data_IF_057619831738
#
_entry.id   IF_057619831738
#
_cell.length_a   1.000
_cell.length_b   1.000
_cell.length_c   1.000
_cell.angle_alpha   90.00
_cell.angle_beta   90.00
_cell.angle_gamma   90.00
#
_symmetry.space_group_name_H-M   'P 1'
#
loop_
_entity.id
_entity.type
_entity.pdbx_description
1 polymer ?
#
# COMPACT_ATOMS: atom_id res chain seq x y z
N UNK A 1 -22.28 -19.31 -15.96
CA UNK A 1 -22.22 -18.71 -14.85
C UNK A 1 -20.92 -17.67 -14.66
N UNK A 2 -20.54 -16.45 -15.20
CA UNK A 2 -19.66 -15.94 -14.61
C UNK A 2 -19.45 -15.45 -13.23
N UNK A 3 -18.62 -16.06 -12.87
CA UNK A 3 -18.21 -15.71 -11.22
C UNK A 3 -17.23 -14.43 -11.57
N UNK A 4 -17.32 -13.38 -10.92
CA UNK A 4 -16.31 -11.87 -11.38
C UNK A 4 -15.32 -12.21 -9.60
N UNK A 5 -14.92 -12.92 -9.36
CA UNK A 5 -14.02 -13.30 -8.70
C UNK A 5 -12.73 -11.84 -8.15
N UNK A 6 -13.23 -10.89 -7.77
CA UNK A 6 -12.32 -9.60 -7.71
C UNK A 6 -10.69 -9.77 -7.67
N UNK A 7 -10.01 -9.49 -8.33
CA UNK A 7 -8.83 -9.83 -8.36
C UNK A 7 -7.80 -9.82 -7.32
N UNK A 8 -8.15 -9.14 -6.11
CA UNK A 8 -7.42 -8.42 -5.23
C UNK A 8 -8.53 -8.47 -4.21
N UNK A 9 -8.39 -9.23 -2.70
CA UNK A 9 -9.05 -8.76 -1.50
C UNK A 9 -8.46 -8.45 -0.56
N UNK A 10 -9.03 -7.17 0.20
CA UNK A 10 -8.57 -6.94 1.27
C UNK A 10 -9.15 -7.54 2.51
N UNK A 11 -8.47 -7.34 3.80
CA UNK A 11 -9.44 -7.81 5.15
C UNK A 11 -10.24 -6.87 5.32
N UNK A 12 -11.46 -6.75 6.71
CA UNK A 12 -11.58 -5.69 6.83
C UNK A 12 -11.07 -5.05 7.83
N UNK A 13 -10.03 -5.69 9.00
CA UNK A 13 -8.42 -5.40 9.92
C UNK A 13 -7.83 -4.46 8.96
N UNK A 14 -7.23 -5.08 7.84
CA UNK A 14 -6.08 -4.14 6.74
C UNK A 14 -6.82 -3.04 6.44
N UNK A 15 -8.24 -3.29 5.87
CA UNK A 15 -8.64 -1.66 5.75
C UNK A 15 -8.54 -0.76 6.84
N UNK A 16 -9.29 -1.12 7.61
CA UNK A 16 -9.35 0.08 9.19
C UNK A 16 -8.23 0.61 9.00
N UNK A 17 -7.23 -0.38 9.28
CA UNK A 17 -5.94 0.25 9.17
C UNK A 17 -5.12 1.46 7.92
N UNK A 18 -5.61 0.59 7.04
CA UNK A 18 -5.00 1.60 5.74
C UNK A 18 -6.22 3.01 6.12
N UNK A 19 -7.27 2.71 6.39
CA UNK A 19 -8.37 3.97 6.68
C UNK A 19 -7.92 4.95 7.81
N UNK A 20 -7.05 4.57 8.77
CA UNK A 20 -6.60 5.32 9.73
C UNK A 20 -5.70 6.10 9.39
N UNK A 21 -4.96 5.66 8.37
CA UNK A 21 -3.70 6.80 8.18
C UNK A 21 -3.85 7.29 6.60
N UNK A 22 -4.76 6.52 5.50
CA UNK A 22 -5.48 7.74 4.68
C UNK A 22 -5.80 9.28 4.53
N UNK A 23 -5.15 10.05 3.34
CA UNK A 23 -4.66 11.33 3.93
C UNK A 23 -3.90 11.77 5.44
N UNK A 24 -3.59 11.04 5.51
CA UNK A 24 -2.45 11.34 6.40
C UNK A 24 -1.11 11.52 6.56
N UNK A 25 0.05 12.09 6.84
CA UNK A 25 1.11 11.44 7.03
C UNK A 25 1.55 11.46 8.11
N UNK A 26 3.06 10.73 8.91
CA UNK A 26 3.66 10.78 10.12
C UNK A 26 4.87 11.43 9.80
N UNK A 27 4.78 12.07 11.31
CA UNK A 27 6.13 13.06 11.68
C UNK A 27 6.27 13.23 12.88
N UNK A 28 7.23 13.16 12.87
CA UNK A 28 7.95 12.57 14.73
C UNK A 28 9.23 13.99 14.85
N UNK A 29 9.42 14.76 13.87
CA UNK A 29 10.73 15.51 13.79
C UNK A 29 11.96 14.40 13.28
N UNK A 30 12.00 13.68 13.53
CA UNK A 30 13.44 12.54 13.59
C UNK A 30 13.04 11.98 11.88
N UNK A 31 12.17 10.95 11.46
CA UNK A 31 11.13 10.32 10.37
C UNK A 31 10.10 11.39 9.74
N UNK A 32 9.68 10.89 8.72
CA UNK A 32 8.53 11.19 7.98
C UNK A 32 7.83 9.80 7.35
N UNK A 33 6.50 9.77 7.32
CA UNK A 33 6.35 8.84 6.65
C UNK A 33 4.95 9.16 5.69
N UNK A 34 4.97 9.43 4.17
CA UNK A 34 4.05 9.63 3.12
C UNK A 34 3.10 8.73 3.15
N UNK A 35 1.99 7.90 2.94
CA UNK A 35 1.25 6.97 2.54
C UNK A 35 0.67 7.38 1.43
N UNK A 36 0.95 6.45 0.42
CA UNK A 36 0.74 6.92 -0.66
C UNK A 36 -0.44 5.57 -1.13
N UNK A 37 -0.67 5.12 -2.09
CA UNK A 37 -1.34 3.41 -2.76
C UNK A 37 -1.28 2.58 -2.12
N UNK A 38 -2.29 1.57 -2.19
CA UNK A 38 -2.24 0.57 -1.81
C UNK A 38 -1.41 -0.28 -3.45
N UNK A 39 -0.62 -1.30 -2.78
CA UNK A 39 0.36 -1.56 -3.63
C UNK A 39 0.01 -3.32 -4.32
N UNK A 40 0.04 -3.44 -5.41
CA UNK A 40 0.17 -4.32 -5.93
C UNK A 40 1.06 -5.60 -6.40
N UNK A 41 1.43 -6.40 -5.23
CA UNK A 41 2.47 -7.32 -5.69
C UNK A 41 2.53 -8.06 -6.98
N UNK A 42 1.75 -8.02 -7.95
CA UNK A 42 2.40 -8.93 -9.00
C UNK A 42 2.50 -8.08 -10.11
N UNK A 43 2.74 -6.56 -10.00
CA UNK A 43 3.74 -5.61 -10.17
C UNK A 43 4.92 -5.66 -10.43
N UNK A 44 5.53 -6.59 -9.37
CA UNK A 44 6.96 -6.14 -8.96
C UNK A 44 7.78 -7.45 -9.35
N UNK A 45 8.71 -6.82 -10.09
CA UNK A 45 9.87 -7.67 -10.56
C UNK A 45 11.88 -7.61 -10.18
N UNK A 46 11.73 -7.20 -8.74
CA UNK A 46 12.80 -6.75 -8.30
C UNK A 46 12.68 -7.14 -6.80
N UNK A 47 13.98 -8.06 -6.72
CA UNK A 47 14.12 -8.12 -5.36
C UNK A 47 13.94 -7.13 -4.40
N UNK A 48 13.75 -7.46 -3.28
CA UNK A 48 13.60 -6.95 -1.47
C UNK A 48 14.32 -6.89 -0.55
N UNK A 49 14.58 -6.19 0.33
CA UNK A 49 15.17 -5.90 1.41
C UNK A 49 13.93 -5.79 2.44
N UNK A 50 13.78 -6.72 3.34
CA UNK A 50 12.69 -6.34 4.57
C UNK A 50 13.66 -5.96 5.69
N UNK A 51 12.92 -4.54 6.16
CA UNK A 51 13.07 -4.08 7.46
C UNK A 51 12.29 -3.41 8.76
N UNK A 52 12.74 -3.51 9.56
CA UNK A 52 11.95 -3.52 10.69
C UNK A 52 11.89 -1.47 10.66
N UNK A 53 11.01 -0.66 11.11
CA UNK A 53 10.94 0.42 11.79
C UNK A 53 10.31 0.37 13.08
N UNK A 54 11.40 0.77 14.11
CA UNK A 54 11.11 0.77 15.15
C UNK A 54 11.15 2.24 16.15
N UNK A 55 10.66 2.94 15.95
CA UNK A 55 11.60 4.35 16.43
C UNK A 55 9.54 5.44 17.52
N UNK A 56 10.19 5.88 18.16
CA UNK A 56 9.17 7.24 18.70
C UNK A 56 7.67 7.36 18.18
N UNK A 57 6.71 6.45 18.62
CA UNK A 57 5.44 6.84 17.43
C UNK A 57 5.47 5.86 16.65
N UNK A 58 5.83 5.14 16.42
CA UNK A 58 6.01 4.24 15.00
C UNK A 58 6.59 2.73 15.12
N UNK A 59 5.75 1.54 14.83
CA UNK A 59 6.28 0.57 14.54
C UNK A 59 5.93 -0.03 13.52
N UNK A 60 6.80 -0.23 12.60
CA UNK A 60 6.14 -1.03 11.16
C UNK A 60 7.06 -1.89 10.72
N UNK A 61 6.88 -3.08 9.78
CA UNK A 61 7.69 -3.32 8.78
C UNK A 61 7.48 -3.08 7.36
N UNK A 62 8.62 -2.90 6.97
CA UNK A 62 8.33 -2.20 5.61
C UNK A 62 9.57 -2.95 4.24
N UNK A 63 9.49 -3.37 3.27
CA UNK A 63 10.31 -3.72 1.89
C UNK A 63 10.49 -2.67 1.15
N UNK A 64 11.97 -2.69 0.86
CA UNK A 64 12.68 -1.64 -0.40
C UNK A 64 13.45 -2.45 -1.34
N UNK A 65 13.13 -2.20 -2.15
CA UNK A 65 13.64 -2.38 -3.36
C UNK A 65 15.40 -2.65 -3.62
N UNK A 66 15.84 -3.50 -4.25
CA UNK A 66 17.27 -3.86 -4.65
C UNK A 66 17.64 -2.47 -5.05
N UNK A 67 17.34 -1.76 -5.94
CA UNK A 67 17.84 -0.22 -6.48
C UNK A 67 17.72 0.59 -5.35
N UNK A 68 16.39 0.62 -4.80
CA UNK A 68 16.09 2.28 -4.12
C UNK A 68 17.41 1.98 -2.95
N UNK A 69 17.48 0.59 -2.13
CA UNK A 69 18.66 0.64 -1.22
C UNK A 69 19.92 0.67 -1.63
N UNK A 70 20.39 0.25 -2.63
CA UNK A 70 21.38 0.44 -3.33
C UNK A 70 21.55 2.12 -3.29
N UNK A 71 20.71 2.49 -4.23
CA UNK A 71 20.88 4.32 -4.07
C UNK A 71 21.29 4.72 -2.81
N UNK A 72 20.21 4.16 -2.00
CA UNK A 72 20.19 4.68 -0.36
C UNK A 72 21.52 4.27 0.56
N UNK A 73 22.50 3.34 0.25
CA UNK A 73 23.13 2.68 0.85
C UNK A 73 24.64 3.36 -0.09
N UNK A 74 24.34 3.69 -1.54
CA UNK A 74 25.94 3.81 -2.42
C UNK A 74 26.61 2.06 -2.76
N UNK A 75 25.88 1.42 -2.15
CA UNK A 75 26.38 0.08 -2.45
C UNK A 75 25.73 -1.31 -2.91
N UNK A 76 25.93 -1.55 -4.52
CA UNK A 76 25.50 -2.80 -5.06
C UNK A 76 25.41 -4.08 -3.42
N UNK A 77 24.71 -4.43 -2.86
CA UNK A 77 24.01 -5.19 -2.29
C UNK A 77 23.59 -6.42 -2.55
N UNK A 78 23.68 -7.03 -3.48
CA UNK A 78 22.95 -8.44 -4.02
C UNK A 78 23.82 -9.24 -4.21
N UNK A 79 25.12 -8.97 -3.82
CA UNK A 79 26.34 -9.64 -3.84
C UNK A 79 26.80 -9.89 -2.43
N UNK A 80 26.07 -9.73 -1.68
CA UNK A 80 27.09 -9.39 0.07
C UNK A 80 26.04 -10.26 0.96
N UNK A 81 27.29 -10.95 1.98
CA UNK A 81 26.11 -11.41 3.13
C UNK A 81 25.71 -10.85 4.04
N UNK A 82 24.55 -11.32 4.37
CA UNK A 82 23.88 -11.21 4.51
C UNK A 82 24.14 -10.15 6.41
N UNK A 83 24.91 -10.61 7.06
CA UNK A 83 25.87 -9.97 8.12
C UNK A 83 26.06 -8.74 7.31
N UNK A 84 26.70 -8.75 6.83
CA UNK A 84 27.17 -7.07 6.18
C UNK A 84 26.31 -6.44 5.47
N UNK A 85 25.32 -7.00 4.89
CA UNK A 85 24.01 -6.39 4.84
C UNK A 85 23.58 -5.60 5.71
N UNK A 86 23.42 -6.07 6.70
CA UNK A 86 22.50 -6.23 8.38
C UNK A 86 23.74 -4.91 8.56
N UNK A 87 24.75 -5.10 8.79
CA UNK A 87 26.33 -3.95 9.23
C UNK A 87 25.61 -2.75 8.42
N UNK A 88 25.89 -2.93 7.66
CA UNK A 88 25.32 -1.39 6.06
C UNK A 88 24.54 -0.87 6.67
N UNK A 89 23.61 -1.35 6.70
CA UNK A 89 21.99 -0.84 7.17
C UNK A 89 22.16 -0.29 8.49
N UNK A 90 22.70 -1.06 9.55
CA UNK A 90 22.58 -0.70 10.99
C UNK A 90 23.37 0.59 11.27
N UNK A 91 24.47 1.20 10.53
CA UNK A 91 25.49 1.69 10.48
C UNK A 91 25.09 3.38 9.85
N UNK A 92 24.54 3.06 9.36
CA UNK A 92 23.72 4.22 8.09
C UNK A 92 21.78 4.54 8.96
N UNK A 93 21.68 3.59 9.63
CA UNK A 93 20.08 3.68 9.78
C UNK A 93 19.65 3.61 11.25
N UNK A 94 20.33 2.99 12.20
CA UNK A 94 20.16 2.60 13.25
C UNK A 94 19.55 4.06 14.23
N UNK A 95 20.13 4.75 13.34
CA UNK A 95 19.93 6.75 14.95
C UNK A 95 17.78 6.54 14.56
N UNK A 96 17.70 6.17 13.01
CA UNK A 96 16.68 6.22 12.75
C UNK A 96 15.52 4.55 13.43
N UNK A 97 15.98 4.50 13.93
CA UNK A 97 14.93 3.02 14.02
C UNK A 97 15.05 1.61 13.10
N UNK A 98 15.77 1.87 11.83
CA UNK A 98 15.58 0.72 10.95
C UNK A 98 16.76 -0.32 11.20
N UNK A 99 16.16 -1.46 11.25
CA UNK A 99 16.92 -2.60 11.60
C UNK A 99 16.32 -3.73 10.35
N UNK A 100 17.40 -4.15 10.14
CA UNK A 100 18.02 -5.22 8.71
C UNK A 100 16.91 -6.46 9.28
N UNK A 101 16.39 -7.23 8.37
CA UNK A 101 15.59 -8.58 8.76
C UNK A 101 16.30 -9.38 7.72
N UNK A 102 16.17 -9.28 6.59
CA UNK A 102 16.47 -10.20 5.41
C UNK A 102 16.02 -10.03 4.11
N UNK A 103 16.82 -10.62 3.22
CA UNK A 103 16.56 -10.29 1.58
C UNK A 103 15.57 -11.71 1.13
N UNK A 104 14.77 -11.13 0.27
CA UNK A 104 13.40 -11.79 -0.78
C UNK A 104 13.70 -11.62 -1.73
N UNK A 105 13.80 -12.74 -2.48
CA UNK A 105 14.05 -12.82 -3.97
C UNK A 105 12.71 -12.57 -4.45
N UNK A 106 12.30 -11.84 -6.12
CA UNK A 106 11.37 -11.95 -6.58
C UNK A 106 10.68 -12.78 -6.82
N UNK A 107 10.81 -13.63 -6.75
CA UNK A 107 9.80 -15.05 -7.10
C UNK A 107 9.01 -15.04 -5.99
N UNK A 108 9.59 -14.59 -4.51
CA UNK A 108 8.75 -15.07 -3.62
C UNK A 108 8.09 -13.59 -3.20
N UNK A 109 8.40 -12.96 -4.06
CA UNK A 109 7.39 -11.70 -3.50
C UNK A 109 6.02 -11.41 -4.08
N UNK A 110 5.22 -12.45 -4.66
CA UNK A 110 3.97 -13.25 -5.06
C UNK A 110 3.01 -13.35 -3.60
N UNK A 111 3.88 -13.73 -2.60
CA UNK A 111 2.97 -14.13 -1.38
C UNK A 111 3.19 -13.01 -0.44
N UNK A 112 3.81 -11.27 -0.68
CA UNK A 112 3.34 -10.81 0.02
C UNK A 112 2.29 -10.43 0.74
N UNK A 113 2.45 -10.06 2.19
CA UNK A 113 0.79 -9.43 2.92
C UNK A 113 0.32 -8.08 1.50
N UNK A 114 -0.28 -7.59 2.58
CA UNK A 114 -0.72 -6.13 2.00
C UNK A 114 -0.26 -5.10 2.18
N UNK A 115 0.29 -4.75 1.35
CA UNK A 115 1.05 -3.40 1.28
C UNK A 115 0.48 -2.26 0.87
N UNK A 116 0.94 -0.99 1.74
CA UNK A 116 0.88 0.32 1.32
C UNK A 116 2.07 1.16 0.76
N UNK A 117 2.64 1.61 -0.13
CA UNK A 117 3.40 2.33 -0.83
C UNK A 117 3.27 3.48 -0.06
N UNK A 118 4.77 3.99 0.44
CA UNK A 118 4.99 5.04 0.80
C UNK A 118 6.70 5.61 0.51
N UNK A 119 6.51 7.25 0.88
CA UNK A 119 7.83 7.68 0.75
C UNK A 119 8.02 7.65 2.21
N UNK A 120 9.46 7.44 3.15
CA UNK A 120 9.88 7.01 4.53
C UNK A 120 11.29 8.26 4.20
N UNK A 121 10.94 9.13 5.03
CA UNK A 121 12.03 10.35 4.78
C UNK A 121 12.75 10.19 6.13
N UNK A 122 14.06 10.40 6.27
CA UNK A 122 15.04 9.66 7.13
C UNK A 122 16.37 11.22 7.22
N UNK A 123 16.22 12.31 7.71
CA UNK A 123 17.37 13.25 7.62
C UNK A 123 16.97 13.81 6.27
N UNK A 124 18.01 13.97 5.41
CA UNK A 124 17.80 14.46 4.07
C UNK A 124 17.82 13.66 2.81
N UNK A 125 17.58 12.30 3.38
CA UNK A 125 17.35 10.92 2.34
C UNK A 125 15.55 10.92 2.51
N UNK A 126 14.98 10.51 1.41
CA UNK A 126 13.78 10.02 0.70
C UNK A 126 13.63 8.81 0.38
N UNK A 127 13.48 7.81 0.82
CA UNK A 127 13.29 6.56 -0.02
C UNK A 127 11.69 5.85 -0.63
N UNK A 128 11.80 5.39 -1.44
CA UNK A 128 10.23 4.65 -1.57
C UNK A 128 9.93 3.34 -0.76
N UNK A 129 9.21 3.02 -0.14
CA UNK A 129 9.22 1.71 0.63
C UNK A 129 7.97 1.20 0.66
N UNK A 130 7.51 -0.28 0.65
CA UNK A 130 6.19 -0.45 0.66
C UNK A 130 5.86 -0.93 2.22
N UNK A 131 5.51 -0.52 3.04
CA UNK A 131 4.73 -0.94 4.72
C UNK A 131 3.83 -2.16 4.49
N UNK A 132 4.03 -2.71 5.11
CA UNK A 132 3.21 -3.64 5.55
C UNK A 132 2.31 -3.07 6.78
N UNK A 133 0.75 -3.31 5.76
CA UNK A 133 -0.35 -3.02 6.66
C UNK A 133 -0.45 -3.32 7.74
N UNK A 134 -0.49 -4.60 8.09
CA UNK A 134 -1.13 -5.05 9.34
C UNK A 134 -0.01 -4.94 10.51
N UNK A 135 0.99 -4.66 10.15
CA UNK A 135 2.21 -4.44 11.09
C UNK A 135 2.13 -3.29 11.50
N UNK A 136 1.82 -1.86 11.06
CA UNK A 136 1.43 -0.61 11.14
C UNK A 136 0.84 -0.39 12.65
N UNK A 137 1.68 0.09 13.55
CA UNK A 137 1.49 0.60 14.84
C UNK A 137 2.00 2.11 14.34
N UNK A 138 0.55 3.19 14.98
CA UNK A 138 1.16 4.19 14.80
C UNK A 138 0.62 5.34 16.33
N UNK A 139 1.03 5.94 16.69
CA UNK A 139 0.54 7.23 17.61
C UNK A 139 -0.12 8.15 16.92
N UNK A 140 -1.20 8.76 17.38
CA UNK A 140 -1.67 9.36 16.39
C UNK A 140 -1.71 10.91 16.66
N UNK A 141 -0.92 10.79 17.53
CA UNK A 141 -0.09 12.86 18.26
C UNK A 141 1.28 12.88 16.94
N UNK A 142 1.16 12.26 16.14
CA UNK A 142 2.41 12.12 15.66
C UNK A 142 1.79 11.91 13.86
N UNK A 143 0.73 11.96 13.69
CA UNK A 143 -0.34 12.01 12.87
C UNK A 143 -0.59 13.11 12.31
N UNK A 144 -0.80 13.68 11.35
CA UNK A 144 -1.01 14.71 10.65
C UNK A 144 -1.99 14.98 9.15
N UNK A 145 -2.86 16.03 8.96
CA UNK A 145 -3.99 15.02 7.95
C UNK A 145 -3.55 16.37 7.04
N UNK A 146 -2.97 15.48 5.68
CA UNK A 146 -3.05 16.52 4.43
C UNK A 146 -3.63 17.08 4.08
N UNK A 147 -3.61 18.22 3.87
CA UNK A 147 -4.46 19.36 3.20
C UNK A 147 -5.28 18.37 1.44
N UNK A 148 -6.01 18.15 1.26
CA UNK A 148 -6.41 16.94 0.44
C UNK A 148 -6.24 18.17 -0.50
N UNK A 149 -5.31 17.30 -1.62
CA UNK A 149 -4.81 18.54 -2.82
C UNK A 149 -5.65 18.39 -4.15
N UNK A 150 -6.87 17.24 -3.84
CA UNK A 150 -7.28 17.03 -4.99
C UNK A 150 -8.28 18.38 -5.51
N UNK A 151 -7.84 18.53 -6.78
CA UNK A 151 -8.80 19.57 -7.46
C UNK A 151 -10.67 19.92 -6.41
N UNK A 152 -10.45 20.80 -6.39
CA UNK A 152 -12.04 21.31 -6.70
C UNK A 152 -13.03 20.95 -7.77
N UNK A 153 -12.81 21.08 -8.97
CA UNK A 153 -13.11 20.17 -9.97
C UNK A 153 -13.66 18.95 -10.10
N UNK A 154 -12.77 18.26 -9.38
CA UNK A 154 -12.92 16.56 -9.41
C UNK A 154 -14.21 15.78 -9.57
N UNK A 155 -14.76 15.55 -10.49
CA UNK A 155 -16.15 15.25 -10.02
C UNK A 155 -16.06 13.57 -10.12
N UNK A 156 -16.19 13.54 -8.57
CA UNK A 156 -16.81 12.02 -8.19
C UNK A 156 -18.35 11.79 -9.12
N UNK A 157 -18.06 10.71 -9.61
CA UNK A 157 -19.10 9.82 -10.53
C UNK A 157 -19.47 8.64 -10.14
N UNK A 158 -20.39 8.10 -8.86
CA UNK A 158 -20.66 7.17 -8.31
C UNK A 158 -22.33 6.73 -9.48
N UNK A 159 -22.21 5.54 -9.36
CA UNK A 159 -23.37 4.58 -10.22
C UNK A 159 -23.84 3.35 -9.14
N UNK A 160 -24.58 4.11 -8.59
CA UNK A 160 -25.18 2.39 -7.82
C UNK A 160 -26.67 2.32 -8.07
N UNK A 161 -26.93 0.97 -8.72
CA UNK A 161 -28.01 0.58 -9.13
C UNK A 161 -28.51 -0.94 -8.01
N UNK A 162 -29.42 -0.47 -6.89
CA UNK A 162 -29.50 -1.25 -5.76
C UNK A 162 -30.32 -2.55 -6.46
N UNK A 163 -31.05 -2.56 -7.47
CA UNK A 163 -31.99 -3.33 -7.86
C UNK A 163 -31.21 -3.94 -8.95
N UNK A 164 -31.62 -5.28 -10.00
CA UNK A 164 -31.05 -5.92 -11.42
C UNK A 164 -32.27 -6.59 -11.49
N UNK A 165 -32.08 -6.57 -13.33
CA UNK A 165 -33.14 -7.63 -13.49
C UNK A 165 -32.49 -8.10 -15.22
N UNK A 166 -32.95 -9.56 -15.14
CA UNK A 166 -32.42 -9.62 -16.60
C UNK A 166 -33.33 -10.31 -17.50
N UNK A 167 -32.96 -9.70 -18.99
CA UNK A 167 -34.12 -10.15 -19.93
C UNK A 167 -33.15 -10.08 -21.18
N UNK A 168 -34.41 -11.35 -21.91
CA UNK A 168 -33.38 -11.89 -23.27
C UNK A 168 -33.12 -10.77 -24.37
N UNK A 169 -32.76 -10.82 -25.31
CA UNK A 169 -32.84 -9.75 -25.99
C UNK A 169 -34.03 -9.72 -27.11
N UNK A 170 -35.09 -10.58 -27.09
CA UNK A 170 -36.37 -10.77 -27.61
C UNK A 170 -37.09 -9.50 -26.82
N UNK A 171 -36.97 -9.77 -25.48
CA UNK A 171 -37.41 -9.10 -24.29
C UNK A 171 -37.12 -7.50 -23.98
N UNK A 172 -36.05 -7.56 -24.48
CA UNK A 172 -35.66 -5.73 -24.41
C UNK A 172 -36.23 -5.36 -26.58
N UNK A 173 -36.28 -6.01 -27.11
CA UNK A 173 -36.55 -5.59 -28.13
C UNK A 173 -38.12 -5.43 -28.17
N UNK A 174 -38.81 -5.35 -27.45
CA UNK A 174 -40.32 -5.04 -27.33
C UNK A 174 -40.75 -4.48 -26.68
N UNK A 175 -39.96 -3.68 -25.62
CA UNK A 175 -40.02 -2.97 -24.55
C UNK A 175 -40.53 -1.93 -24.70
N UNK A 176 -41.90 -1.26 -24.39
CA UNK A 176 -42.47 0.51 -24.46
C UNK A 176 -42.33 1.26 -23.32
N UNK A 177 -42.47 2.28 -23.31
CA UNK A 177 -42.60 3.24 -22.31
C UNK A 177 -43.52 3.37 -21.00
N UNK A 178 -44.66 2.17 -21.55
CA UNK A 178 -45.83 1.53 -20.83
C UNK A 178 -46.14 0.57 -19.48
N UNK A 179 -44.60 -0.28 -20.14
CA UNK A 179 -44.70 -1.47 -20.01
C UNK A 179 -43.83 -1.72 -18.20
N UNK A 180 -44.45 -2.04 -17.79
CA UNK A 180 -43.23 -2.51 -16.45
C UNK A 180 -42.52 -3.59 -16.15
N UNK A 181 -41.26 -3.30 -16.09
CA UNK A 181 -40.13 -4.33 -15.69
C UNK A 181 -39.92 -4.59 -14.08
N UNK A 182 -39.94 -5.84 -13.59
CA UNK A 182 -39.30 -6.79 -12.59
C UNK A 182 -38.61 -6.39 -12.36
N UNK A 183 -37.33 -5.96 -11.23
CA UNK A 183 -36.69 -5.95 -10.63
C UNK A 183 -36.12 -6.41 -9.43
N UNK A 184 -34.90 -7.26 -9.07
CA UNK A 184 -34.29 -8.01 -7.77
C UNK A 184 -33.66 -7.21 -7.18
N UNK A 185 -33.52 -6.91 -6.43
CA UNK A 185 -32.69 -6.60 -4.94
C UNK A 185 -30.96 -7.21 -5.55
N UNK A 186 -29.90 -6.45 -5.49
CA UNK A 186 -29.17 -6.80 -5.99
C UNK A 186 -28.38 -7.74 -4.79
#
# INVERSE_FOLDING_TARGET
MISFLPRNYISIDDFNILNSVAGYHFDNDNLQIDFRQLFNSSEYKEDLVFLKLDHIGIEAYFYVSESEIRRFLGVEIKYLDADYVAHIVTRNCANYGVHYIHFIPWELSRKLPTLVSAYLILGEWQVKVLVEVNSLELDKNYLFSEKNRLSKDLKLVTAHSPFETYLDSHELSVLCADDVVLVYPK
#
